data_IF_434593973819
#
_entry.id   IF_434593973819
#
_cell.length_a   1.000
_cell.length_b   1.000
_cell.length_c   1.000
_cell.angle_alpha   90.00
_cell.angle_beta   90.00
_cell.angle_gamma   90.00
#
_symmetry.space_group_name_H-M   'P 1'
#
loop_
_entity.id
_entity.type
_entity.pdbx_description
1 polymer ?
#
# COMPACT_ATOMS: atom_id res chain seq x y z
N UNK A 1 -12.53 6.42 -8.34
CA UNK A 1 -10.90 5.77 -8.35
C UNK A 1 -11.34 4.52 -8.32
N UNK A 2 -11.31 3.38 -9.43
CA UNK A 2 -11.14 2.25 -9.65
C UNK A 2 -10.15 1.33 -8.82
N UNK A 3 -10.06 0.13 -8.06
CA UNK A 3 -8.64 -0.21 -7.56
C UNK A 3 -9.35 -1.89 -7.37
N UNK A 4 -8.74 -2.42 -6.98
CA UNK A 4 -8.46 -3.85 -6.96
C UNK A 4 -8.38 -4.11 -5.56
N UNK A 5 -8.41 -3.47 -4.98
CA UNK A 5 -8.26 -4.09 -2.73
C UNK A 5 -8.20 -2.66 -2.07
N UNK A 6 -8.67 -3.17 -1.07
CA UNK A 6 -8.43 -1.88 -0.16
C UNK A 6 -6.68 -1.01 0.03
N UNK A 7 -5.42 -2.60 -0.03
CA UNK A 7 -4.15 -1.96 -0.08
C UNK A 7 -3.61 -1.37 -1.30
N UNK A 8 -4.69 -1.40 -2.33
CA UNK A 8 -4.16 -0.12 -3.05
C UNK A 8 -4.72 1.42 -2.74
N UNK A 9 -6.12 1.52 -2.66
CA UNK A 9 -6.27 2.71 -1.37
C UNK A 9 -5.32 3.35 -0.80
N UNK A 10 -4.52 2.66 0.14
CA UNK A 10 -3.60 3.19 0.51
C UNK A 10 -2.32 3.69 0.27
N UNK A 11 -1.81 2.78 -1.25
CA UNK A 11 -0.69 3.18 -1.76
C UNK A 11 -1.65 4.44 -2.75
N UNK A 12 -2.60 4.26 -3.40
CA UNK A 12 -3.19 5.95 -3.86
C UNK A 12 -2.86 7.36 -3.30
N UNK A 13 -3.06 7.02 -1.93
CA UNK A 13 -3.18 8.20 -0.84
C UNK A 13 -1.55 8.24 -0.30
N UNK A 14 -0.66 7.39 -0.56
CA UNK A 14 0.43 7.47 -0.61
C UNK A 14 1.26 8.41 -1.75
N UNK A 15 1.38 8.35 -2.88
CA UNK A 15 1.39 8.89 -3.85
C UNK A 15 0.53 9.57 -4.37
N UNK A 16 -0.30 10.16 -3.92
CA UNK A 16 -1.36 11.18 -3.94
C UNK A 16 -1.54 12.33 -3.32
N UNK A 17 0.30 13.07 -2.35
CA UNK A 17 -0.28 13.32 -0.96
C UNK A 17 -0.94 15.11 -1.12
N UNK A 18 -1.30 15.46 -0.15
CA UNK A 18 -1.89 16.54 -0.09
C UNK A 18 -1.14 17.39 -0.93
N UNK A 19 -2.06 18.57 -1.25
CA UNK A 19 -1.47 19.88 -2.22
C UNK A 19 -0.62 21.10 -1.82
N UNK A 20 -0.47 20.28 0.19
CA UNK A 20 0.35 21.15 0.95
C UNK A 20 2.25 20.09 1.01
N UNK A 21 1.75 19.27 -0.19
CA UNK A 21 2.98 17.44 0.13
C UNK A 21 2.45 16.79 1.48
N UNK A 22 1.75 17.79 2.49
CA UNK A 22 1.54 16.75 3.85
C UNK A 22 0.88 15.20 3.48
N UNK A 23 1.30 14.10 4.21
CA UNK A 23 0.82 12.62 3.73
C UNK A 23 -0.67 12.85 4.55
N UNK A 24 -1.26 11.82 4.20
CA UNK A 24 -2.95 11.58 4.52
C UNK A 24 -3.21 11.03 5.50
N UNK A 25 -3.81 10.91 7.02
CA UNK A 25 -4.23 10.21 7.43
C UNK A 25 -5.68 9.95 7.66
N UNK A 26 -5.93 7.97 7.84
CA UNK A 26 -7.34 7.83 7.80
C UNK A 26 -7.98 8.17 9.07
N UNK A 27 -9.16 8.98 8.80
CA UNK A 27 -10.35 9.29 9.72
C UNK A 27 -11.32 8.35 10.04
N UNK A 28 -12.24 7.91 8.91
CA UNK A 28 -13.14 7.76 8.72
C UNK A 28 -13.30 6.58 7.26
N UNK A 29 -13.68 5.40 7.18
CA UNK A 29 -14.42 4.89 5.99
C UNK A 29 -15.55 4.43 5.94
N UNK A 30 -16.04 4.61 4.70
CA UNK A 30 -17.72 4.14 4.80
C UNK A 30 -17.77 2.95 3.81
N UNK A 31 -18.44 1.65 3.36
CA UNK A 31 -18.83 0.86 2.99
C UNK A 31 -20.31 0.53 2.20
N UNK A 32 -20.42 0.97 1.09
CA UNK A 32 -21.40 0.81 -0.06
C UNK A 32 -21.46 -0.21 -0.49
N UNK A 33 -22.10 -1.14 -0.19
CA UNK A 33 -22.50 -2.72 -1.27
C UNK A 33 -23.34 -2.25 -1.87
N UNK A 34 -23.47 -2.47 -3.11
CA UNK A 34 -24.70 -2.54 -4.19
C UNK A 34 -24.63 -4.02 -5.18
N UNK A 35 -25.42 -4.62 -6.38
CA UNK A 35 -25.40 -5.85 -6.76
C UNK A 35 -24.13 -6.17 -7.43
N UNK A 36 -23.55 -4.99 -7.91
CA UNK A 36 -22.06 -4.90 -8.99
C UNK A 36 -20.95 -4.70 -8.79
N UNK A 37 -20.96 -3.79 -7.04
CA UNK A 37 -19.79 -3.00 -6.72
C UNK A 37 -19.42 -3.00 -5.80
N UNK A 38 -18.15 -2.48 -4.80
CA UNK A 38 -18.40 -1.68 -3.75
C UNK A 38 -17.72 -0.71 -3.49
N UNK A 39 -18.39 0.09 -3.20
CA UNK A 39 -18.09 1.99 -3.00
C UNK A 39 -17.36 1.75 -1.75
N UNK A 40 -15.99 2.62 -1.25
CA UNK A 40 -15.61 2.92 -0.47
C UNK A 40 -15.32 4.67 -0.16
N UNK A 41 -16.21 5.17 0.69
CA UNK A 41 -15.80 6.68 0.68
C UNK A 41 -14.03 6.46 2.16
N UNK A 42 -13.69 6.67 1.85
CA UNK A 42 -12.76 7.11 2.59
C UNK A 42 -12.32 8.67 3.01
N UNK A 43 -12.79 9.00 4.28
CA UNK A 43 -12.21 10.58 4.66
C UNK A 43 -10.92 10.27 5.41
N UNK A 44 -10.35 11.27 4.63
CA UNK A 44 -9.16 11.09 5.17
C UNK A 44 -8.60 13.05 5.47
N UNK A 45 -7.39 13.13 6.50
CA UNK A 45 -6.96 14.64 6.63
C UNK A 45 -5.59 14.59 6.87
N UNK A 46 -5.06 15.71 6.22
CA UNK A 46 -3.67 15.82 5.51
C UNK A 46 -2.88 16.23 7.26
N UNK A 47 -1.78 15.65 7.48
CA UNK A 47 -0.99 15.58 9.03
C UNK A 47 -0.37 16.69 8.83
N UNK A 48 0.23 17.50 7.68
CA UNK A 48 0.78 19.16 7.65
C UNK A 48 -0.19 19.96 7.75
N UNK A 49 -1.27 20.33 7.07
CA UNK A 49 -2.32 21.61 7.56
C UNK A 49 -3.84 21.20 7.73
N UNK A 50 -4.47 20.05 8.09
CA UNK A 50 -5.30 19.62 8.54
C UNK A 50 -6.97 19.48 7.76
N UNK A 51 -6.05 19.91 6.32
CA UNK A 51 -7.09 19.97 5.40
C UNK A 51 -8.07 18.47 5.16
N UNK A 52 -9.11 18.49 5.44
CA UNK A 52 -9.86 17.32 4.97
C UNK A 52 -10.68 17.26 3.49
N UNK A 53 -9.93 15.72 2.85
CA UNK A 53 -11.07 15.12 2.05
C UNK A 53 -11.64 13.93 1.78
N UNK A 54 -12.27 13.66 0.98
CA UNK A 54 -13.30 12.53 0.97
C UNK A 54 -12.65 12.03 -0.27
N UNK A 55 -12.25 10.53 -0.05
CA UNK A 55 -11.97 9.67 -1.77
C UNK A 55 -12.79 9.18 -1.73
N UNK A 56 -13.60 8.48 -3.41
CA UNK A 56 -14.20 7.40 -3.77
C UNK A 56 -13.34 6.57 -4.34
N UNK A 57 -13.41 4.82 -3.75
CA UNK A 57 -13.31 4.16 -4.17
C UNK A 57 -13.87 3.12 -5.02
N UNK A 58 -13.89 2.39 -6.12
CA UNK A 58 -14.51 1.45 -6.56
C UNK A 58 -14.00 0.11 -6.70
N UNK A 59 -14.06 -0.46 -5.87
CA UNK A 59 -13.61 -1.67 -5.65
C UNK A 59 -14.68 -3.31 -6.62
N UNK A 60 -14.08 -3.85 -6.96
CA UNK A 60 -14.79 -5.38 -7.62
C UNK A 60 -15.42 -5.99 -6.61
N UNK A 61 -16.51 -6.21 -6.99
CA UNK A 61 -17.82 -7.18 -6.39
C UNK A 61 -16.92 -7.96 -5.23
N UNK A 62 -17.50 -8.35 -4.07
CA UNK A 62 -16.42 -9.40 -3.11
C UNK A 62 -16.65 -10.50 -3.78
N UNK A 63 -17.74 -11.69 -4.63
CA UNK A 63 -17.93 -12.90 -4.90
C UNK A 63 -17.25 -13.06 -6.00
N UNK A 64 -16.83 -11.92 -6.18
CA UNK A 64 -15.52 -11.68 -8.00
C UNK A 64 -14.07 -11.96 -7.31
N UNK A 65 -14.14 -11.55 -6.19
CA UNK A 65 -12.48 -11.91 -5.31
C UNK A 65 -12.38 -13.05 -5.07
N UNK A 66 -10.57 -13.90 -5.45
CA UNK A 66 -10.37 -15.14 -5.45
C UNK A 66 -10.00 -14.97 -3.79
N UNK A 67 -10.69 -15.67 -2.94
CA UNK A 67 -10.99 -15.91 -1.84
C UNK A 67 -9.88 -16.57 -1.26
N UNK A 68 -8.89 -17.36 -2.76
CA UNK A 68 -7.55 -17.95 -2.13
C UNK A 68 -6.80 -16.76 -2.24
N UNK A 69 -6.35 -16.01 -2.66
CA UNK A 69 -5.55 -14.89 -2.64
C UNK A 69 -5.41 -14.47 -0.96
N UNK A 70 -3.33 -14.08 -1.00
CA UNK A 70 -3.34 -13.87 0.59
C UNK A 70 -3.47 -12.67 0.86
N UNK A 71 -3.98 -12.62 2.28
CA UNK A 71 -4.49 -11.24 2.64
C UNK A 71 -4.14 -9.97 2.31
N UNK A 72 -2.27 -10.22 2.18
CA UNK A 72 -1.98 -8.91 2.23
C UNK A 72 -1.19 -8.75 0.62
N UNK A 73 -2.05 -9.14 -0.33
CA UNK A 73 -1.78 -9.00 -1.51
C UNK A 73 -2.48 -7.59 -2.31
N UNK A 74 -1.34 -6.87 -2.61
CA UNK A 74 -2.00 -5.35 -3.32
C UNK A 74 -3.06 -5.55 -4.27
N UNK A 75 -2.63 -6.30 -5.47
CA UNK A 75 -3.78 -6.17 -6.68
C UNK A 75 -3.92 -8.09 -6.74
N UNK A 76 -4.85 -8.67 -6.57
CA UNK A 76 -4.99 -10.42 -6.29
C UNK A 76 -4.66 -10.34 -8.42
N UNK A 77 -5.21 -9.70 -9.37
CA UNK A 77 -5.38 -9.84 -10.71
C UNK A 77 -4.32 -9.76 -11.65
N UNK A 78 -4.24 -10.46 -12.98
CA UNK A 78 -3.11 -10.06 -13.77
C UNK A 78 -3.06 -8.97 -14.33
N UNK A 79 -4.26 -7.88 -14.11
CA UNK A 79 -4.57 -6.40 -14.88
C UNK A 79 -3.52 -5.57 -13.72
N UNK A 80 -2.60 -4.46 -14.81
CA UNK A 80 -2.52 -3.57 -13.87
C UNK A 80 -3.07 -2.47 -13.16
N UNK A 81 -2.42 -2.27 -11.97
CA UNK A 81 -3.37 -0.57 -11.09
C UNK A 81 -4.26 -0.21 -12.03
N UNK A 82 -5.39 0.69 -11.51
CA UNK A 82 -6.41 1.85 -12.33
C UNK A 82 -5.64 2.85 -11.02
N UNK A 83 -5.30 2.68 -10.45
CA UNK A 83 -5.27 3.86 -9.70
C UNK A 83 -3.65 4.39 -9.08
N UNK A 84 -2.75 3.68 -9.31
CA UNK A 84 -1.28 4.15 -9.44
C UNK A 84 -0.36 3.39 -10.71
N UNK A 85 0.07 4.94 -11.06
CA UNK A 85 0.73 4.29 -12.53
C UNK A 85 1.96 3.60 -12.29
N UNK A 86 3.01 3.01 -13.31
CA UNK A 86 4.08 2.92 -13.46
C UNK A 86 5.01 2.89 -13.07
N UNK A 87 5.43 4.53 -13.04
CA UNK A 87 6.53 5.79 -12.39
C UNK A 87 6.06 5.60 -10.53
N UNK A 88 4.84 6.10 -10.22
CA UNK A 88 4.61 5.87 -8.67
C UNK A 88 4.90 4.73 -8.40
N UNK A 89 4.98 2.79 -8.65
CA UNK A 89 4.81 2.23 -8.27
C UNK A 89 6.33 1.62 -7.97
N UNK A 90 7.17 2.42 -9.04
CA UNK A 90 8.25 2.66 -8.97
C UNK A 90 8.72 3.18 -7.57
N UNK A 91 8.44 4.58 -7.49
CA UNK A 91 8.45 5.14 -6.60
C UNK A 91 8.45 4.52 -5.02
N UNK A 92 7.29 3.98 -4.51
CA UNK A 92 7.42 3.63 -3.85
C UNK A 92 7.93 1.95 -3.31
N UNK A 93 8.53 1.92 -4.87
CA UNK A 93 9.58 0.64 -4.37
C UNK A 93 11.13 1.13 -3.83
N UNK A 94 11.13 2.15 -4.53
CA UNK A 94 12.33 2.80 -4.40
C UNK A 94 12.58 3.32 -2.79
N UNK A 95 11.31 4.38 -2.08
CA UNK A 95 11.18 4.56 -0.60
C UNK A 95 11.26 3.26 0.11
N UNK A 96 10.43 2.27 0.10
CA UNK A 96 10.72 0.99 0.87
C UNK A 96 11.63 0.47 0.83
N UNK A 97 12.59 0.53 -0.48
CA UNK A 97 14.15 0.13 -0.52
C UNK A 97 15.33 1.20 0.56
N UNK A 98 14.91 2.31 0.66
CA UNK A 98 16.06 3.35 0.97
C UNK A 98 15.17 2.94 2.74
N UNK A 99 13.77 3.07 2.89
CA UNK A 99 13.24 2.56 4.56
C UNK A 99 14.76 2.01 5.20
N UNK A 100 14.50 1.07 4.55
CA UNK A 100 15.25 -0.47 5.14
C UNK A 100 16.29 -0.27 5.87
N UNK A 101 16.96 0.62 5.42
CA UNK A 101 18.34 1.29 5.95
C UNK A 101 18.30 1.83 7.60
N UNK A 102 17.31 2.31 7.62
CA UNK A 102 16.78 3.16 9.28
C UNK A 102 16.00 2.43 9.70
N UNK A 103 15.65 0.51 9.38
CA UNK A 103 14.82 0.32 10.66
C UNK A 103 16.10 -0.55 10.97
N UNK A 104 15.44 -1.10 12.30
CA UNK A 104 16.30 -2.09 13.39
C UNK A 104 15.79 -3.42 13.05
N UNK A 105 14.45 -3.17 13.80
CA UNK A 105 14.14 -4.51 13.68
C UNK A 105 13.89 -5.65 12.44
N UNK A 106 14.16 -6.74 12.43
CA UNK A 106 14.35 -7.76 10.84
C UNK A 106 13.30 -7.82 10.60
N UNK A 107 12.01 -7.46 11.27
CA UNK A 107 10.61 -8.28 10.95
C UNK A 107 10.00 -6.51 10.35
N UNK A 108 10.37 -5.66 10.39
CA UNK A 108 10.26 -4.38 9.88
C UNK A 108 10.92 -4.08 8.62
N UNK A 109 12.36 -4.80 8.21
CA UNK A 109 12.90 -4.89 6.88
C UNK A 109 12.43 -6.24 6.57
N UNK A 110 12.11 -7.22 7.08
CA UNK A 110 11.28 -7.81 5.98
C UNK A 110 10.03 -7.33 5.47
N UNK A 111 9.43 -6.80 6.29
CA UNK A 111 8.32 -6.16 5.86
C UNK A 111 7.89 -5.48 4.73
N UNK A 112 9.17 -4.19 5.20
CA UNK A 112 9.94 -3.29 3.86
C UNK A 112 10.12 -3.24 2.58
N UNK A 113 10.95 -5.37 2.62
CA UNK A 113 11.53 -5.78 1.33
C UNK A 113 10.74 -6.69 0.56
N UNK A 114 9.20 -6.90 1.30
CA UNK A 114 7.99 -7.61 0.78
C UNK A 114 6.95 -6.45 0.33
N UNK A 115 6.96 -5.30 0.77
CA UNK A 115 6.20 -4.14 -0.07
C UNK A 115 6.90 -3.64 -1.07
N UNK A 116 7.88 -3.42 -1.35
CA UNK A 116 9.47 -2.70 -2.38
C UNK A 116 8.92 -4.31 -3.20
N UNK A 117 9.38 -5.26 -3.09
CA UNK A 117 8.87 -6.49 -4.13
C UNK A 117 7.81 -6.49 -4.70
N UNK A 118 6.38 -6.70 -3.91
CA UNK A 118 4.97 -6.13 -4.37
C UNK A 118 4.65 -5.04 -5.33
N UNK A 119 5.27 -3.56 -4.71
CA UNK A 119 5.58 -2.69 -5.95
C UNK A 119 6.04 -3.19 -7.15
N UNK A 120 7.07 -3.64 -7.18
CA UNK A 120 8.00 -3.66 -8.44
C UNK A 120 6.64 -4.68 -9.26
N UNK A 121 6.41 -6.07 -8.75
CA UNK A 121 5.60 -6.78 -9.51
C UNK A 121 4.25 -6.01 -10.11
N UNK A 122 3.74 -4.98 -9.28
CA UNK A 122 2.40 -4.43 -9.88
C UNK A 122 2.80 -3.59 -11.27
N UNK A 123 4.49 -2.86 -10.94
CA UNK A 123 4.83 -2.80 -11.91
C UNK A 123 4.96 -2.97 -13.16
N UNK A 124 5.06 -4.20 -13.42
CA UNK A 124 5.72 -5.58 -14.20
C UNK A 124 4.39 -5.54 -15.04
N UNK A 125 3.33 -5.13 -14.13
CA UNK A 125 1.97 -5.89 -15.00
C UNK A 125 1.76 -4.73 -16.08
N UNK A 126 1.90 -3.41 -16.07
CA UNK A 126 1.94 -3.01 -17.36
C UNK A 126 2.99 -3.25 -18.60
N UNK A 127 3.63 -3.72 -18.55
CA UNK A 127 4.44 -4.61 -19.88
C UNK A 127 3.85 -6.12 -20.37
N UNK A 128 3.35 -5.45 -21.79
CA UNK A 128 3.37 -6.21 -22.85
C UNK A 128 4.41 -7.22 -21.97
N UNK A 129 4.04 -8.70 -22.88
CA UNK A 129 4.85 -10.16 -23.16
C UNK A 129 6.45 -9.50 -23.88
N UNK A 130 6.29 -8.57 -24.92
CA UNK A 130 7.55 -7.86 -25.69
C UNK A 130 7.86 -6.90 -25.62
N UNK A 131 7.36 -6.18 -24.29
CA UNK A 131 7.52 -4.73 -24.05
C UNK A 131 9.26 -4.70 -23.28
N UNK A 132 9.76 -3.87 -23.51
CA UNK A 132 11.00 -3.64 -22.35
C UNK A 132 11.15 -2.20 -21.98
N UNK A 133 10.31 -1.08 -22.92
CA UNK A 133 10.15 0.50 -22.87
C UNK A 133 9.13 0.19 -21.56
N UNK A 134 8.65 1.08 -20.98
CA UNK A 134 7.30 1.62 -20.75
C UNK A 134 6.18 2.00 -21.04
N UNK A 135 5.41 1.44 -21.59
CA UNK A 135 4.14 1.78 -22.08
C UNK A 135 3.70 3.61 -21.81
N UNK A 136 3.41 4.23 -23.12
CA UNK A 136 3.11 5.19 -22.86
C UNK A 136 1.52 5.59 -22.09
N UNK A 137 0.42 4.84 -22.16
CA UNK A 137 -0.26 4.73 -21.58
C UNK A 137 -0.28 4.33 -19.94
N UNK A 138 1.05 3.64 -19.82
CA UNK A 138 1.56 3.58 -17.96
C UNK A 138 1.76 4.48 -17.25
N UNK A 139 1.88 5.85 -18.05
CA UNK A 139 2.36 7.53 -17.68
C UNK A 139 0.85 7.97 -17.64
N UNK A 140 0.99 8.05 -16.18
CA UNK A 140 -0.79 9.34 -16.52
C UNK A 140 -0.56 10.48 -16.57
N UNK A 141 0.36 11.02 -15.29
CA UNK A 141 1.24 11.89 -15.10
C UNK A 141 2.28 13.26 -15.79
N UNK A 142 2.18 14.23 -16.14
CA UNK A 142 3.57 14.85 -16.82
C UNK A 142 4.69 14.65 -15.86
N UNK A 143 4.27 14.32 -14.20
CA UNK A 143 5.72 14.26 -13.43
C UNK A 143 6.12 12.72 -14.08
N UNK A 144 4.86 11.51 -14.27
CA UNK A 144 5.58 10.09 -14.48
C UNK A 144 6.66 10.43 -15.62
N UNK A 145 6.11 11.15 -16.66
CA UNK A 145 6.65 11.64 -17.65
C UNK A 145 7.93 11.84 -17.78
N UNK A 146 8.17 12.48 -16.77
CA UNK A 146 9.53 13.56 -16.99
C UNK A 146 9.99 12.46 -16.07
N UNK A 147 9.82 11.71 -15.15
CA UNK A 147 10.67 11.13 -14.53
C UNK A 147 11.13 9.84 -15.20
N UNK A 148 10.23 9.02 -16.37
CA UNK A 148 10.96 7.94 -16.79
C UNK A 148 11.70 8.77 -17.99
N UNK A 149 11.25 10.28 -18.49
CA UNK A 149 12.24 10.56 -19.65
C UNK A 149 13.72 10.90 -19.41
N UNK A 150 13.87 11.19 -17.49
CA UNK A 150 14.88 11.63 -17.06
C UNK A 150 15.92 10.70 -17.01
N UNK A 151 15.25 8.85 -16.68
CA UNK A 151 16.14 8.12 -16.86
C UNK A 151 15.65 6.92 -17.07
N UNK A 152 15.12 6.72 -18.57
CA UNK A 152 14.35 5.42 -19.18
C UNK A 152 14.91 3.87 -18.93
N UNK A 153 16.41 4.26 -19.34
CA UNK A 153 17.11 2.48 -18.37
C UNK A 153 16.39 2.09 -17.41
N UNK A 154 16.49 2.84 -16.03
CA UNK A 154 15.68 2.71 -15.02
C UNK A 154 14.03 2.56 -14.74
N UNK A 155 13.65 2.41 -16.20
CA UNK A 155 12.29 1.85 -16.19
C UNK A 155 11.94 0.62 -17.46
N UNK A 156 13.23 0.15 -17.84
CA UNK A 156 12.90 -0.89 -18.71
C UNK A 156 12.66 -1.85 -17.89
N UNK A 157 11.30 -3.15 -18.33
CA UNK A 157 11.12 -4.07 -17.88
C UNK A 157 12.37 -4.88 -17.11
N UNK A 158 13.44 -4.94 -18.17
CA UNK A 158 14.81 -6.09 -18.04
C UNK A 158 15.25 -5.04 -16.53
N UNK A 159 15.05 -4.26 -16.50
CA UNK A 159 16.04 -3.45 -15.30
C UNK A 159 14.74 -3.97 -13.54
N UNK A 160 13.58 -3.67 -13.91
CA UNK A 160 12.61 -4.08 -12.93
C UNK A 160 13.04 -5.91 -12.51
N UNK A 161 12.96 -6.51 -13.54
CA UNK A 161 13.07 -7.93 -13.26
C UNK A 161 14.58 -8.29 -12.76
N UNK A 162 15.51 -7.54 -13.22
CA UNK A 162 16.93 -7.93 -12.67
C UNK A 162 16.72 -6.87 -10.94
N UNK A 163 16.11 -6.40 -10.59
CA UNK A 163 15.85 -5.61 -9.12
C UNK A 163 14.88 -6.66 -8.72
N UNK A 164 13.91 -7.20 -9.06
CA UNK A 164 13.46 -8.41 -8.41
C UNK A 164 14.18 -9.66 -8.18
N UNK A 165 15.32 -10.22 -8.78
CA UNK A 165 16.02 -10.96 -9.02
C UNK A 165 17.28 -10.84 -7.78
N UNK A 166 17.23 -9.73 -7.40
CA UNK A 166 18.17 -9.31 -6.32
C UNK A 166 17.83 -9.57 -5.07
N UNK A 167 16.20 -9.50 -5.17
CA UNK A 167 15.04 -9.68 -3.53
C UNK A 167 15.01 -11.24 -3.09
N UNK A 168 14.86 -11.00 -1.81
CA UNK A 168 14.49 -12.30 -1.40
C UNK A 168 13.21 -12.96 -2.15
N UNK A 169 12.48 -13.99 -2.05
CA UNK A 169 11.25 -14.48 -2.67
C UNK A 169 10.38 -14.44 -1.58
N UNK A 170 9.17 -14.12 -1.96
CA UNK A 170 7.90 -13.95 -0.93
C UNK A 170 7.80 -14.60 0.02
N UNK A 171 7.91 -16.24 -0.21
CA UNK A 171 7.90 -17.15 0.66
C UNK A 171 8.68 -16.90 1.99
N UNK A 172 10.13 -16.24 1.52
CA UNK A 172 11.35 -16.46 2.55
C UNK A 172 10.89 -14.95 3.21
N UNK A 173 10.59 -13.70 3.02
CA UNK A 173 10.02 -12.52 3.57
C UNK A 173 8.85 -13.04 4.35
N UNK A 174 8.11 -13.58 3.85
CA UNK A 174 7.37 -13.88 4.67
C UNK A 174 7.20 -14.86 6.37
N UNK A 175 8.06 -15.92 5.85
CA UNK A 175 8.69 -16.46 6.89
C UNK A 175 9.62 -15.78 7.88
N UNK A 176 10.47 -14.94 7.50
CA UNK A 176 11.12 -14.01 8.07
C UNK A 176 9.93 -12.55 8.63
N UNK A 177 8.82 -12.70 8.21
CA UNK A 177 7.91 -11.44 8.78
C UNK A 177 7.06 -12.49 9.77
N UNK A 178 7.19 -13.66 9.94
CA UNK A 178 6.16 -14.36 11.27
C UNK A 178 7.02 -14.21 12.06
N UNK A 179 7.08 -13.30 12.71
CA UNK A 179 7.11 -13.30 14.41
C UNK A 179 6.09 -14.39 14.98
N UNK A 180 6.81 -15.19 15.87
CA UNK A 180 5.61 -15.86 16.50
C UNK A 180 4.60 -15.31 17.09
N UNK A 181 3.60 -15.95 15.76
CA UNK A 181 1.94 -15.20 15.89
C UNK A 181 1.95 -15.36 17.11
N UNK A 182 1.97 -15.98 18.44
CA UNK A 182 1.52 -16.21 19.55
C UNK A 182 2.16 -14.69 20.39
N UNK A 183 3.31 -13.96 19.71
CA UNK A 183 4.01 -12.48 20.54
C UNK A 183 3.18 -11.55 20.14
N UNK A 184 3.14 -11.47 18.67
CA UNK A 184 2.10 -10.31 18.29
C UNK A 184 0.89 -10.46 18.62
N UNK A 185 0.04 -11.87 18.74
CA UNK A 185 -1.03 -11.82 19.63
C UNK A 185 -1.05 -11.36 20.85
N UNK A 186 -0.27 -11.84 21.72
CA UNK A 186 -0.11 -11.75 23.07
C UNK A 186 0.68 -9.98 22.80
N UNK A 187 1.12 -9.33 22.33
CA UNK A 187 1.60 -7.76 22.43
C UNK A 187 0.26 -7.07 21.99
N UNK A 188 -0.71 -7.48 20.63
CA UNK A 188 -2.18 -7.25 20.57
C UNK A 188 -3.05 -7.13 21.83
N UNK A 189 -3.31 -8.60 22.79
CA UNK A 189 -3.80 -8.42 23.37
C UNK A 189 -3.55 -7.50 24.91
N UNK A 190 -2.02 -7.55 25.06
CA UNK A 190 -1.62 -6.81 26.28
C UNK A 190 -1.61 -5.13 25.28
N UNK A 191 -1.53 -4.83 24.56
CA UNK A 191 -2.19 -3.33 23.83
C UNK A 191 -3.67 -2.87 24.03
N UNK A 192 -4.39 -3.75 23.84
CA UNK A 192 -6.12 -3.89 23.81
C UNK A 192 -6.34 -3.51 24.97
N UNK A 193 -6.01 -4.62 26.54
CA UNK A 193 -5.67 -4.00 27.92
C UNK A 193 -5.50 -3.33 28.59
N UNK A 194 -4.24 -2.49 28.18
CA UNK A 194 -4.00 -1.03 28.40
C UNK A 194 -4.54 -0.52 27.83
N UNK A 195 -5.35 -0.26 26.39
CA UNK A 195 -6.07 0.57 26.25
C UNK A 195 -7.92 0.80 26.50
N UNK A 196 -8.28 -0.68 26.84
CA UNK A 196 -9.61 -0.63 27.96
C UNK A 196 -9.11 0.08 29.50
N UNK A 197 -7.83 -0.50 30.06
CA UNK A 197 -7.89 -0.14 31.58
C UNK A 197 -7.43 1.81 31.76
N UNK A 198 -7.12 2.20 30.31
CA UNK A 198 -7.36 4.15 30.65
C UNK A 198 -8.59 4.17 29.73
N UNK A 199 -9.20 3.65 29.54
CA UNK A 199 -10.44 4.22 29.32
C UNK A 199 -11.66 3.84 30.56
N UNK A 200 -11.28 2.56 31.41
CA UNK A 200 -12.13 2.36 32.44
C UNK A 200 -11.96 3.53 33.67
N UNK A 201 -10.25 3.10 33.66
CA UNK A 201 -9.67 4.65 34.94
C UNK A 201 -10.32 5.98 34.46
N UNK A 202 -9.97 6.63 33.21
CA UNK A 202 -11.09 8.36 32.83
C UNK A 202 -12.15 7.99 33.23
N UNK A 203 -12.85 6.88 32.74
CA UNK A 203 -14.37 6.83 33.10
C UNK A 203 -14.54 6.41 35.13
N UNK A 204 -13.89 6.15 35.69
CA UNK A 204 -14.32 6.34 37.05
C UNK A 204 -13.57 7.44 37.76
N UNK A 205 -12.67 8.04 36.88
CA UNK A 205 -12.18 9.83 37.24
C UNK A 205 -13.20 10.28 37.35
N UNK A 206 -14.11 10.17 35.92
CA UNK A 206 -15.07 11.47 36.36
C UNK A 206 -16.40 10.96 36.88
N UNK A 207 -16.23 10.36 37.49
CA UNK A 207 -17.71 9.58 38.03
C UNK A 207 -17.42 10.15 39.94
N UNK A 208 -16.42 10.10 40.33
CA UNK A 208 -16.16 10.51 41.79
C UNK A 208 -15.42 12.01 41.82
N UNK A 209 -15.51 13.07 41.38
CA UNK A 209 -15.44 14.34 41.47
C UNK A 209 -16.63 15.21 41.52
#
# INVERSE_FOLDING_TARGET
IGVHSVQEEYFYLMVHPCACGGPWFFDEQKVQETADQVLHDVKARCAACGKERTFHFELPDRSKRDRSAPVRQINPTAEPSRAVDLAEWMDLARFYLARIERLKAPVERAQSLLDARQCLEEALKFYGPEDDAPPPEALWSDESQRKVAADPDAYRRGALEAMLEKMPSRNRLRQADAPDQREFEKALKEEARRRVGRRWWQFWKRRNV
#
